data_IF_786609565656
#
_entry.id   IF_786609565656
#
_cell.length_a   1.000
_cell.length_b   1.000
_cell.length_c   1.000
_cell.angle_alpha   90.00
_cell.angle_beta   90.00
_cell.angle_gamma   90.00
#
_symmetry.space_group_name_H-M   'P 1'
#
loop_
_entity.id
_entity.type
_entity.pdbx_description
1 polymer ?
#
# COMPACT_ATOMS: atom_id res chain seq x y z
N UNK A 1 -47.51 2.58 -67.31
CA UNK A 1 -46.52 3.77 -66.58
C UNK A 1 -46.66 4.04 -65.09
N UNK A 2 -45.55 3.21 -64.80
CA UNK A 2 -45.16 2.86 -63.49
C UNK A 2 -43.83 4.38 -62.90
N UNK A 3 -44.08 5.21 -62.18
CA UNK A 3 -43.45 5.81 -61.87
C UNK A 3 -42.58 5.10 -60.58
N UNK A 4 -41.04 4.95 -60.83
CA UNK A 4 -40.40 4.44 -59.69
C UNK A 4 -39.82 5.45 -58.67
N UNK A 5 -40.50 5.56 -57.41
CA UNK A 5 -39.62 6.39 -56.74
C UNK A 5 -37.80 6.19 -56.16
N UNK A 6 -37.04 7.12 -56.37
CA UNK A 6 -36.00 7.44 -56.39
C UNK A 6 -35.43 7.31 -55.35
N UNK A 7 -34.05 6.55 -54.64
CA UNK A 7 -33.89 5.86 -53.23
C UNK A 7 -33.29 7.21 -52.81
N UNK A 8 -33.25 7.38 -51.31
CA UNK A 8 -32.85 8.31 -50.26
C UNK A 8 -31.51 8.56 -50.01
N UNK A 9 -30.41 9.02 -49.91
CA UNK A 9 -29.44 9.38 -49.50
C UNK A 9 -28.83 8.63 -47.85
N UNK A 10 -27.72 7.75 -48.08
CA UNK A 10 -27.15 7.55 -47.10
C UNK A 10 -27.59 6.31 -46.00
N UNK A 11 -27.74 5.30 -46.26
CA UNK A 11 -27.72 4.69 -45.07
C UNK A 11 -25.74 4.47 -44.80
N UNK A 12 -25.84 5.32 -43.78
CA UNK A 12 -24.50 5.13 -43.16
C UNK A 12 -24.40 4.19 -42.01
N UNK A 13 -24.78 2.84 -41.92
CA UNK A 13 -24.39 2.05 -40.94
C UNK A 13 -23.29 2.66 -39.85
N UNK A 14 -23.90 3.11 -38.71
CA UNK A 14 -22.85 3.54 -37.20
C UNK A 14 -22.37 2.28 -37.05
N UNK A 15 -20.75 2.13 -37.87
CA UNK A 15 -20.46 1.09 -37.15
C UNK A 15 -20.19 1.08 -35.46
N UNK A 16 -20.33 -0.15 -34.94
CA UNK A 16 -20.38 -0.18 -33.56
C UNK A 16 -18.70 -0.70 -33.39
N UNK A 17 -17.94 0.56 -33.04
CA UNK A 17 -16.30 0.48 -33.01
C UNK A 17 -16.53 -0.40 -31.68
N UNK A 18 -16.17 -1.62 -31.95
CA UNK A 18 -15.47 -2.50 -31.25
C UNK A 18 -14.29 -1.82 -30.25
N UNK A 19 -14.51 -1.59 -29.24
CA UNK A 19 -13.97 -0.83 -27.63
C UNK A 19 -13.32 -1.87 -27.39
N UNK A 20 -12.00 -2.55 -28.07
CA UNK A 20 -11.16 -3.08 -27.57
C UNK A 20 -10.85 -2.70 -26.29
N UNK A 21 -10.79 -3.29 -25.13
CA UNK A 21 -10.49 -3.03 -23.89
C UNK A 21 -9.09 -2.70 -24.00
N UNK A 22 -8.21 -1.72 -24.27
CA UNK A 22 -6.86 -0.91 -24.11
C UNK A 22 -6.43 -2.09 -22.63
N UNK A 23 -5.18 -2.78 -23.04
CA UNK A 23 -4.92 -3.66 -21.87
C UNK A 23 -4.84 -2.88 -20.90
N UNK A 24 -4.98 -3.09 -19.80
CA UNK A 24 -4.71 -2.49 -18.81
C UNK A 24 -2.97 -2.51 -18.62
N UNK A 25 -2.36 -1.13 -18.60
CA UNK A 25 -0.80 -0.86 -18.78
C UNK A 25 -0.07 -1.63 -17.61
N UNK A 26 0.20 -2.38 -17.47
CA UNK A 26 1.09 -3.09 -16.29
C UNK A 26 2.11 -1.99 -16.33
N UNK A 27 2.13 -0.74 -14.95
CA UNK A 27 2.80 -0.04 -14.78
C UNK A 27 4.01 -0.47 -13.74
N UNK A 28 4.19 -2.11 -13.72
CA UNK A 28 4.95 -2.90 -12.76
C UNK A 28 5.82 -3.72 -13.63
N UNK A 29 7.07 -3.38 -13.87
CA UNK A 29 8.30 -4.02 -14.52
C UNK A 29 8.25 -5.05 -14.18
N UNK A 30 8.14 -6.19 -14.42
CA UNK A 30 8.16 -7.84 -13.81
C UNK A 30 9.39 -8.06 -13.25
N UNK A 31 10.52 -7.60 -14.25
CA UNK A 31 11.80 -7.37 -13.50
C UNK A 31 11.74 -6.98 -12.01
N UNK A 32 11.35 -5.99 -11.88
CA UNK A 32 11.26 -4.80 -10.76
C UNK A 32 10.30 -5.45 -9.33
N UNK A 33 9.08 -6.58 -9.81
CA UNK A 33 8.38 -7.10 -9.02
C UNK A 33 9.19 -8.05 -8.37
N UNK A 34 10.23 -9.09 -9.39
CA UNK A 34 10.80 -10.00 -8.31
C UNK A 34 11.67 -9.36 -7.88
N UNK A 35 12.78 -8.21 -7.77
CA UNK A 35 14.05 -7.63 -7.10
C UNK A 35 12.87 -6.97 -5.92
N UNK A 36 11.81 -6.67 -6.01
CA UNK A 36 11.44 -6.23 -4.77
C UNK A 36 10.29 -7.13 -4.29
N UNK A 37 10.20 -8.08 -4.25
CA UNK A 37 10.09 -9.58 -3.57
C UNK A 37 11.16 -10.05 -2.67
N UNK A 38 12.43 -9.79 -3.06
CA UNK A 38 13.56 -10.19 -2.24
C UNK A 38 13.73 -9.21 -1.54
N UNK A 39 13.46 -7.84 -1.79
CA UNK A 39 13.95 -6.74 -0.85
C UNK A 39 12.47 -6.66 0.32
N UNK A 40 11.47 -7.13 -0.20
CA UNK A 40 10.34 -6.88 0.74
C UNK A 40 10.65 -8.33 2.21
N UNK A 41 11.10 -9.23 1.26
CA UNK A 41 11.26 -10.59 2.24
C UNK A 41 11.94 -11.04 3.12
N UNK A 42 13.33 -9.64 2.75
CA UNK A 42 14.75 -9.28 3.51
C UNK A 42 14.12 -8.62 4.68
N UNK A 43 13.18 -7.41 4.01
CA UNK A 43 12.88 -6.67 5.45
C UNK A 43 12.06 -7.37 6.44
N UNK A 44 11.39 -7.29 6.01
CA UNK A 44 10.19 -8.59 6.94
C UNK A 44 11.03 -9.68 7.52
N UNK A 45 11.75 -10.51 7.28
CA UNK A 45 12.45 -11.28 7.97
C UNK A 45 13.40 -10.80 9.00
N UNK A 46 13.73 -8.88 8.65
CA UNK A 46 15.04 -8.08 9.23
C UNK A 46 13.87 -7.70 10.43
N UNK A 47 12.94 -7.42 10.39
CA UNK A 47 11.66 -7.23 11.34
C UNK A 47 11.60 -8.15 12.19
N UNK A 48 10.96 -9.23 11.77
CA UNK A 48 10.40 -10.78 13.16
C UNK A 48 12.13 -10.72 13.60
N UNK A 49 13.40 -10.88 13.11
CA UNK A 49 14.68 -11.11 13.54
C UNK A 49 14.95 -9.76 14.24
N UNK A 50 14.97 -8.98 14.02
CA UNK A 50 15.47 -7.76 14.98
C UNK A 50 14.43 -7.60 16.25
N UNK A 51 12.89 -7.71 15.97
CA UNK A 51 12.06 -8.36 17.21
C UNK A 51 12.72 -8.75 18.00
N UNK A 52 13.01 -9.83 17.52
CA UNK A 52 13.72 -10.92 18.33
C UNK A 52 14.93 -10.15 19.17
N UNK A 53 15.90 -9.67 18.02
CA UNK A 53 16.98 -9.68 18.65
C UNK A 53 17.20 -8.48 20.18
N UNK A 54 16.08 -7.65 19.93
CA UNK A 54 15.31 -6.53 20.76
C UNK A 54 14.93 -7.29 22.08
N UNK A 55 13.95 -7.89 21.74
CA UNK A 55 13.54 -9.21 23.28
C UNK A 55 14.57 -9.29 23.86
N UNK A 56 15.49 -10.50 23.43
CA UNK A 56 16.94 -10.66 23.56
C UNK A 56 17.64 -9.60 24.69
N UNK A 57 17.95 -8.52 23.83
CA UNK A 57 18.54 -7.12 24.37
C UNK A 57 17.71 -7.13 25.57
N UNK A 58 16.76 -6.78 25.93
CA UNK A 58 15.53 -6.29 26.85
C UNK A 58 15.81 -7.04 28.04
N UNK A 59 16.15 -8.77 27.58
CA UNK A 59 15.55 -9.58 28.63
C UNK A 59 17.28 -9.82 29.14
N UNK A 60 17.85 -9.25 28.79
CA UNK A 60 19.57 -9.36 28.93
C UNK A 60 19.80 -7.74 29.95
N UNK A 61 19.31 -7.09 29.82
CA UNK A 61 19.16 -5.56 30.92
C UNK A 61 18.08 -6.17 32.08
N UNK A 62 17.33 -7.04 32.03
CA UNK A 62 16.55 -7.06 33.23
C UNK A 62 17.30 -8.48 33.54
N UNK A 63 18.81 -8.93 33.48
CA UNK A 63 19.33 -10.05 34.31
C UNK A 63 18.93 -11.24 34.00
N UNK A 64 18.18 -11.36 33.37
CA UNK A 64 17.59 -12.45 32.97
C UNK A 64 18.42 -14.16 32.38
N UNK A 65 18.54 -14.84 33.41
CA UNK A 65 19.45 -15.79 34.04
C UNK A 65 18.85 -17.53 33.83
N UNK A 66 18.89 -18.28 32.16
CA UNK A 66 18.35 -19.49 32.57
C UNK A 66 19.07 -20.31 31.12
N UNK A 67 19.12 -21.21 30.96
CA UNK A 67 19.15 -22.34 29.64
C UNK A 67 18.27 -21.53 28.42
N UNK A 68 16.85 -21.18 28.29
CA UNK A 68 16.19 -21.16 27.35
C UNK A 68 16.84 -19.42 27.37
N UNK A 69 17.17 -18.26 27.96
CA UNK A 69 17.76 -17.24 27.61
C UNK A 69 19.18 -17.21 26.68
N UNK A 70 20.20 -18.13 26.78
CA UNK A 70 21.17 -18.23 26.70
C UNK A 70 21.17 -18.96 24.70
N UNK A 71 20.60 -19.84 24.81
CA UNK A 71 19.81 -20.10 23.82
C UNK A 71 19.92 -19.53 22.44
N UNK A 72 18.44 -18.64 23.22
CA UNK A 72 18.19 -17.03 22.36
C UNK A 72 19.31 -16.43 22.00
N UNK A 73 19.87 -15.96 23.30
CA UNK A 73 21.34 -15.30 22.63
C UNK A 73 21.92 -15.64 21.89
N UNK A 74 22.22 -17.37 21.76
CA UNK A 74 23.23 -17.49 20.90
C UNK A 74 22.81 -17.43 18.89
N UNK A 75 20.95 -17.43 19.42
CA UNK A 75 20.68 -17.37 18.03
C UNK A 75 20.59 -15.52 17.38
N UNK A 76 20.48 -14.91 18.26
CA UNK A 76 20.84 -13.05 18.24
C UNK A 76 21.98 -13.05 17.89
N UNK A 77 22.72 -13.86 17.76
CA UNK A 77 24.10 -13.62 17.64
C UNK A 77 24.68 -13.94 16.10
N UNK A 78 23.70 -15.21 16.08
CA UNK A 78 23.64 -15.22 14.17
C UNK A 78 22.76 -15.11 13.14
N UNK A 79 21.96 -13.97 13.82
CA UNK A 79 20.96 -13.43 13.01
C UNK A 79 21.40 -11.44 12.80
N UNK A 80 22.46 -11.59 13.64
CA UNK A 80 23.34 -9.54 13.55
C UNK A 80 23.23 -9.51 12.82
N UNK A 81 24.57 -10.47 11.49
CA UNK A 81 25.23 -10.10 10.19
C UNK A 81 24.23 -10.07 9.27
N UNK A 82 23.01 -10.27 9.26
CA UNK A 82 21.91 -10.42 8.15
C UNK A 82 21.18 -9.21 8.34
N UNK A 83 21.03 -8.63 9.78
CA UNK A 83 20.26 -7.01 9.40
C UNK A 83 21.48 -5.85 8.80
N UNK A 84 20.56 -5.25 8.17
CA UNK A 84 20.96 -3.88 7.34
C UNK A 84 22.07 -3.33 8.41
N UNK A 85 23.43 -2.54 7.81
CA UNK A 85 24.38 -2.37 8.61
C UNK A 85 24.02 -0.62 9.13
N UNK A 86 23.04 0.04 8.30
CA UNK A 86 22.77 1.18 8.69
C UNK A 86 22.15 1.40 9.58
N UNK A 87 20.88 0.66 9.52
CA UNK A 87 19.29 0.49 10.25
C UNK A 87 20.09 -0.51 11.63
N UNK A 88 21.15 -1.11 11.90
CA UNK A 88 21.85 -2.09 12.98
C UNK A 88 21.86 -1.15 14.22
N UNK A 89 22.42 -0.27 14.04
CA UNK A 89 23.35 0.62 14.94
C UNK A 89 21.95 1.69 15.78
N UNK A 90 20.89 1.68 15.37
CA UNK A 90 19.68 2.12 15.88
C UNK A 90 18.68 1.82 17.07
N UNK A 91 18.01 2.13 17.85
CA UNK A 91 17.40 1.92 19.19
C UNK A 91 16.26 1.30 18.31
N UNK A 92 15.94 0.00 18.07
CA UNK A 92 14.82 -1.21 17.98
C UNK A 92 13.72 -0.62 17.36
N UNK A 93 12.84 0.92 18.02
CA UNK A 93 12.00 1.61 17.94
C UNK A 93 11.83 2.45 16.63
N UNK A 94 13.04 2.68 16.24
CA UNK A 94 13.53 3.65 15.14
C UNK A 94 13.72 2.52 13.79
N UNK A 95 14.87 1.93 14.24
CA UNK A 95 14.85 0.44 13.08
C UNK A 95 13.35 0.10 12.74
N UNK A 96 12.28 -0.19 13.23
CA UNK A 96 11.24 -0.47 12.86
C UNK A 96 10.81 0.44 12.30
N UNK A 97 10.38 1.66 12.62
CA UNK A 97 10.25 2.32 11.88
C UNK A 97 10.99 2.64 10.02
N UNK A 98 12.27 3.17 10.39
CA UNK A 98 12.47 3.06 8.80
C UNK A 98 12.48 1.93 7.97
N UNK A 99 11.88 0.47 8.51
CA UNK A 99 12.07 -0.75 7.89
C UNK A 99 10.73 -0.20 7.08
N UNK A 100 9.58 0.13 7.87
CA UNK A 100 8.27 0.21 7.23
C UNK A 100 8.53 1.07 6.44
N UNK A 101 8.96 2.44 6.25
CA UNK A 101 9.32 3.29 5.51
C UNK A 101 10.31 2.88 4.12
N UNK A 102 11.13 1.82 4.11
CA UNK A 102 11.45 1.63 2.98
C UNK A 102 10.95 -0.08 2.55
N UNK A 103 9.89 -0.17 2.84
CA UNK A 103 9.27 -1.24 2.43
C UNK A 103 7.92 -0.36 1.59
N UNK A 104 7.66 0.60 1.94
CA UNK A 104 6.75 1.81 1.18
C UNK A 104 4.95 1.61 1.91
N UNK A 105 4.23 2.12 1.06
CA UNK A 105 2.81 2.90 1.22
C UNK A 105 2.16 1.70 2.50
N UNK A 106 2.13 0.57 1.86
CA UNK A 106 1.45 -0.24 2.83
C UNK A 106 1.86 -0.39 4.06
N UNK A 107 3.13 -0.82 4.24
CA UNK A 107 4.26 -1.19 5.59
C UNK A 107 4.02 0.56 6.71
N UNK A 108 3.62 1.62 5.93
CA UNK A 108 3.87 2.79 6.27
C UNK A 108 2.34 2.91 6.96
N UNK A 109 1.29 2.54 5.98
CA UNK A 109 0.08 2.60 6.89
C UNK A 109 -0.22 1.57 7.98
N UNK A 110 0.37 0.23 7.80
CA UNK A 110 0.63 -0.64 8.64
C UNK A 110 0.95 0.31 10.14
N UNK A 111 2.26 0.90 10.14
CA UNK A 111 2.70 1.04 10.82
C UNK A 111 2.16 2.29 11.78
N UNK A 112 1.60 3.04 10.67
CA UNK A 112 0.13 4.74 11.56
C UNK A 112 -0.86 3.75 12.02
N UNK A 113 -1.32 2.92 11.67
CA UNK A 113 -2.52 1.88 12.34
C UNK A 113 -2.12 1.61 13.78
N UNK A 114 -0.58 0.51 13.59
CA UNK A 114 0.04 0.25 15.07
C UNK A 114 0.34 0.98 16.03
N UNK A 115 0.41 2.80 15.77
CA UNK A 115 0.76 3.61 16.54
C UNK A 115 -0.44 4.26 17.21
N UNK A 116 -1.27 3.98 16.54
CA UNK A 116 -2.44 4.35 17.94
C UNK A 116 -2.95 2.95 18.62
N UNK A 117 -2.01 1.84 18.78
CA UNK A 117 -2.25 0.57 19.59
C UNK A 117 -1.80 0.36 20.93
N UNK A 118 -2.16 1.34 21.57
CA UNK A 118 -1.11 1.24 22.84
C UNK A 118 -1.60 -0.59 23.75
N UNK A 119 -2.36 -1.05 23.07
CA UNK A 119 -2.96 -2.65 23.97
C UNK A 119 -1.72 -3.42 23.24
N UNK A 120 -1.21 -3.39 22.36
CA UNK A 120 -0.32 -4.27 21.23
C UNK A 120 1.11 -4.21 21.42
N UNK A 121 1.63 -2.69 21.52
CA UNK A 121 2.82 -2.36 21.67
C UNK A 121 3.03 -1.58 22.55
N UNK A 122 4.50 -1.43 23.22
CA UNK A 122 4.76 -0.36 24.30
C UNK A 122 5.30 0.95 23.62
N UNK A 123 4.72 2.20 24.57
CA UNK A 123 4.83 3.57 24.69
C UNK A 123 5.81 3.98 23.43
N UNK A 124 6.79 3.26 23.93
CA UNK A 124 8.29 3.76 23.05
C UNK A 124 7.68 3.56 21.51
N UNK A 125 7.72 2.25 21.49
CA UNK A 125 7.62 1.61 19.98
C UNK A 125 6.20 2.72 19.07
N UNK A 126 5.24 2.93 19.99
CA UNK A 126 4.18 3.81 19.65
C UNK A 126 4.08 5.02 19.24
N UNK A 127 4.97 5.69 20.03
CA UNK A 127 5.19 6.86 20.26
C UNK A 127 6.12 7.01 18.58
N UNK A 128 7.46 6.26 18.39
CA UNK A 128 8.52 6.76 17.06
C UNK A 128 7.56 6.41 15.88
N UNK A 129 6.41 5.51 15.99
CA UNK A 129 5.68 5.06 14.61
C UNK A 129 4.81 6.38 14.12
N UNK A 130 4.55 7.30 14.85
CA UNK A 130 3.72 8.36 15.17
C UNK A 130 4.58 9.22 14.23
N UNK A 131 5.75 8.61 14.10
CA UNK A 131 6.77 9.72 13.36
C UNK A 131 6.78 9.13 11.66
N UNK A 132 5.94 8.47 11.12
CA UNK A 132 5.63 8.18 9.80
C UNK A 132 5.25 8.79 9.30
N UNK A 133 5.37 9.76 8.00
CA UNK A 133 5.30 10.56 7.14
C UNK A 133 3.80 10.12 6.76
N UNK A 134 2.62 10.58 6.90
CA UNK A 134 1.66 11.05 6.38
C UNK A 134 1.58 11.14 4.83
N UNK A 135 2.30 12.10 4.66
CA UNK A 135 2.74 12.89 3.71
C UNK A 135 3.81 12.38 2.45
N UNK A 136 3.44 11.68 1.31
CA UNK A 136 4.46 11.31 -0.13
C UNK A 136 4.39 12.50 -1.37
N UNK A 137 4.95 12.68 -1.89
CA UNK A 137 5.68 13.47 -2.62
C UNK A 137 3.85 12.65 -3.64
N UNK A 138 3.41 13.79 -4.21
CA UNK A 138 2.88 13.93 -5.15
C UNK A 138 2.83 12.98 -6.62
N UNK A 139 2.30 12.12 -6.88
CA UNK A 139 2.21 11.86 -8.18
C UNK A 139 2.16 12.54 -9.73
N UNK A 140 2.68 12.49 -10.29
CA UNK A 140 2.47 13.68 -12.32
C UNK A 140 1.11 13.50 -12.53
N UNK A 141 0.17 14.41 -12.33
CA UNK A 141 -0.90 14.45 -13.59
C UNK A 141 -1.52 13.76 -14.39
N UNK A 142 -0.42 13.78 -15.07
CA UNK A 142 -0.85 13.11 -16.35
C UNK A 142 -1.38 11.34 -16.19
N UNK A 143 -0.05 10.62 -15.08
CA UNK A 143 -0.23 9.54 -14.67
C UNK A 143 -1.67 9.00 -13.93
N UNK A 144 -2.38 10.75 -12.76
CA UNK A 144 -3.41 10.15 -12.16
C UNK A 144 -4.75 10.21 -13.43
N UNK A 145 -4.31 11.15 -14.85
CA UNK A 145 -5.41 11.23 -15.89
C UNK A 145 -5.77 9.99 -16.23
N UNK A 146 -4.46 9.48 -16.28
CA UNK A 146 -4.90 7.90 -17.05
C UNK A 146 -5.46 7.12 -15.67
N UNK A 147 -5.40 7.12 -14.77
CA UNK A 147 -5.86 6.12 -13.43
C UNK A 147 -7.78 6.62 -13.43
N UNK A 148 -8.17 7.95 -13.71
CA UNK A 148 -8.97 8.56 -13.81
C UNK A 148 -9.98 7.83 -15.05
N UNK A 149 -9.09 8.04 -16.27
CA UNK A 149 -9.72 7.68 -17.79
C UNK A 149 -10.02 5.90 -17.52
N UNK A 150 -9.28 5.24 -17.09
CA UNK A 150 -9.34 4.00 -17.03
C UNK A 150 -10.61 3.14 -16.04
N UNK A 151 -10.43 3.97 -14.92
CA UNK A 151 -11.76 3.68 -13.78
C UNK A 151 -12.99 4.23 -14.07
N UNK A 152 -13.00 5.14 -15.01
CA UNK A 152 -14.47 5.89 -15.35
C UNK A 152 -14.71 5.81 -16.93
N UNK A 153 -13.97 5.11 -17.91
CA UNK A 153 -14.03 4.47 -19.38
C UNK A 153 -14.25 5.71 -19.64
N UNK A 154 -13.89 7.05 -19.71
CA UNK A 154 -14.16 8.50 -20.51
C UNK A 154 -13.52 8.95 -20.41
N UNK A 155 -12.79 9.90 -20.84
CA UNK A 155 -12.03 10.91 -20.66
C UNK A 155 -12.11 12.08 -19.92
N UNK A 156 -11.23 12.86 -18.88
CA UNK A 156 -11.13 13.57 -18.48
C UNK A 156 -12.38 14.66 -18.33
N UNK A 157 -11.92 15.36 -19.99
CA UNK A 157 -12.51 16.33 -20.58
C UNK A 157 -14.02 16.15 -20.64
N UNK A 158 -14.70 14.43 -21.11
CA UNK A 158 -16.20 14.25 -21.02
C UNK A 158 -16.74 14.27 -19.93
N UNK A 159 -16.02 14.54 -18.53
CA UNK A 159 -16.96 14.23 -17.04
C UNK A 159 -16.80 15.68 -16.51
N UNK A 160 -15.58 16.06 -16.69
CA UNK A 160 -15.53 17.16 -15.60
C UNK A 160 -15.26 18.72 -17.02
N UNK A 161 -15.59 19.84 -15.88
CA UNK A 161 -15.68 20.95 -17.00
C UNK A 161 -13.98 21.55 -16.39
N UNK A 162 -13.23 21.04 -15.64
CA UNK A 162 -11.93 21.53 -15.24
C UNK A 162 -11.57 20.55 -14.02
N UNK A 163 -10.44 20.06 -14.09
CA UNK A 163 -9.86 19.00 -12.72
C UNK A 163 -8.23 20.50 -12.89
N UNK A 164 -8.59 20.33 -11.43
CA UNK A 164 -7.16 21.18 -11.06
C UNK A 164 -5.90 20.23 -10.73
N UNK A 165 -4.69 20.14 -11.58
CA UNK A 165 -3.34 19.33 -11.56
C UNK A 165 -2.57 19.25 -10.32
N UNK A 166 -2.63 20.18 -9.75
CA UNK A 166 -2.10 20.27 -8.08
C UNK A 166 -3.20 19.90 -7.32
N UNK A 167 -2.59 19.11 -6.58
CA UNK A 167 -3.42 18.13 -5.70
C UNK A 167 -3.43 18.92 -4.49
N UNK A 168 -4.80 18.52 -3.72
CA UNK A 168 -5.01 18.93 -2.78
C UNK A 168 -4.15 18.47 -1.30
N UNK A 169 -3.87 17.28 -1.55
CA UNK A 169 -3.21 16.39 -0.49
C UNK A 169 -3.05 14.73 -1.59
N UNK A 170 -1.56 14.61 -1.39
CA UNK A 170 -0.79 13.62 -1.36
C UNK A 170 -0.79 12.68 -0.18
N UNK A 171 -1.42 11.87 0.24
CA UNK A 171 -1.01 10.78 0.92
C UNK A 171 -0.56 9.15 0.66
N UNK A 172 -0.19 8.40 1.50
CA UNK A 172 0.38 6.93 0.66
C UNK A 172 -0.22 6.72 0.07
N UNK A 173 -1.59 6.06 -0.33
CA UNK A 173 -1.98 5.45 -0.98
C UNK A 173 -3.03 6.04 -2.43
N UNK A 174 -3.27 7.35 -1.95
CA UNK A 174 -3.92 7.78 -2.97
C UNK A 174 -4.05 9.70 -2.75
N UNK A 175 -4.06 10.31 -3.72
CA UNK A 175 -4.21 12.03 -3.92
C UNK A 175 -5.01 12.64 -4.41
N UNK A 176 -5.50 13.89 -3.65
CA UNK A 176 -7.31 14.57 -4.08
C UNK A 176 -7.06 15.53 -4.61
N UNK A 177 -7.96 15.94 -5.98
CA UNK A 177 -7.79 17.24 -6.54
C UNK A 177 -8.89 17.62 -6.73
N UNK A 178 -9.36 19.11 -7.07
CA UNK A 178 -10.31 19.61 -7.05
C UNK A 178 -10.82 19.64 -8.62
N UNK A 179 -12.22 19.42 -8.96
CA UNK A 179 -12.95 19.54 -9.86
C UNK A 179 -14.01 20.18 -10.23
N UNK A 180 -14.34 20.61 -11.24
CA UNK A 180 -15.96 20.91 -11.66
C UNK A 180 -16.32 20.57 -12.92
N UNK A 181 -17.51 19.31 -12.12
CA UNK A 181 -18.32 18.37 -13.20
C UNK A 181 -18.78 19.37 -14.08
N UNK A 182 -19.66 18.57 -15.59
CA UNK A 182 -20.17 19.49 -16.34
C UNK A 182 -21.53 20.01 -16.38
N UNK A 183 -21.77 19.55 -14.87
CA UNK A 183 -23.35 20.05 -14.49
C UNK A 183 -22.73 21.31 -13.62
N UNK A 184 -21.89 21.80 -13.21
CA UNK A 184 -21.70 23.23 -12.56
C UNK A 184 -21.14 22.58 -11.31
N UNK A 185 -21.38 21.50 -11.09
CA UNK A 185 -20.96 21.36 -9.56
C UNK A 185 -19.45 21.05 -9.00
N UNK A 186 -18.89 21.56 -7.58
CA UNK A 186 -17.73 21.47 -7.78
C UNK A 186 -17.46 20.14 -6.40
N UNK A 187 -16.56 19.35 -7.09
CA UNK A 187 -16.48 17.80 -6.60
C UNK A 187 -14.66 18.15 -6.13
N UNK A 188 -14.42 16.89 -4.96
CA UNK A 188 -12.84 16.80 -4.66
C UNK A 188 -13.08 15.32 -5.29
N UNK A 189 -12.27 14.96 -6.42
CA UNK A 189 -11.46 13.90 -6.95
C UNK A 189 -10.45 12.84 -5.83
N UNK A 190 -11.20 11.80 -5.55
CA UNK A 190 -9.65 11.05 -4.50
C UNK A 190 -9.15 9.71 -5.29
N UNK A 191 -7.82 9.67 -6.01
CA UNK A 191 -7.40 8.81 -6.75
C UNK A 191 -6.48 8.36 -6.43
N UNK A 192 -6.86 6.70 -6.30
CA UNK A 192 -5.55 5.44 -6.03
C UNK A 192 -4.24 6.09 -6.77
N UNK A 193 -2.92 6.21 -6.05
CA UNK A 193 -1.93 6.24 -7.18
C UNK A 193 -1.64 5.28 -7.95
N UNK A 194 -1.01 5.43 -8.89
CA UNK A 194 -1.18 3.96 -9.91
C UNK A 194 0.15 2.71 -9.30
N UNK A 195 -0.71 1.91 -9.85
CA UNK A 195 -0.17 0.76 -9.16
C UNK A 195 0.35 0.59 -7.78
N UNK A 196 -0.87 1.21 -7.10
CA UNK A 196 -0.97 1.35 -5.44
C UNK A 196 -1.97 -0.06 -5.07
N UNK A 197 -2.52 -0.29 -5.53
CA UNK A 197 -3.97 -1.44 -6.07
C UNK A 197 -2.82 -2.98 -6.16
N UNK A 198 -2.36 -2.84 -7.28
CA UNK A 198 -1.55 -4.19 -7.26
C UNK A 198 -0.09 -4.60 -6.62
N UNK A 199 0.40 -3.44 -5.69
CA UNK A 199 1.20 -3.30 -4.07
C UNK A 199 0.43 -3.79 -2.96
N UNK A 200 -0.93 -3.37 -2.62
CA UNK A 200 -1.50 -3.83 -1.66
C UNK A 200 -2.38 -4.94 -1.51
N UNK A 201 -2.27 -5.88 -2.82
CA UNK A 201 -2.68 -7.45 -2.95
C UNK A 201 -1.66 -8.06 -2.69
N UNK A 202 -0.20 -8.06 -3.09
CA UNK A 202 0.65 -8.45 -3.42
C UNK A 202 1.34 -8.50 -1.74
N UNK A 203 1.25 -7.23 -0.67
CA UNK A 203 1.92 -6.81 -0.01
C UNK A 203 1.16 -7.72 1.32
N UNK A 204 -0.27 -7.73 1.20
CA UNK A 204 -1.36 -8.51 1.85
C UNK A 204 -0.97 -9.34 1.82
N UNK A 205 -1.05 -10.31 1.03
CA UNK A 205 -0.26 -11.80 1.15
C UNK A 205 0.80 -11.89 1.66
N UNK A 206 1.98 -11.56 1.53
CA UNK A 206 3.21 -11.73 2.53
C UNK A 206 2.98 -11.07 4.03
N UNK A 207 2.04 -10.50 4.29
CA UNK A 207 1.64 -9.87 5.68
C UNK A 207 1.05 -10.68 5.98
N UNK A 208 -0.08 -11.61 5.97
CA UNK A 208 -1.02 -12.91 5.98
C UNK A 208 -0.18 -14.16 6.15
N UNK A 209 0.62 -14.37 5.28
CA UNK A 209 2.09 -15.33 5.56
C UNK A 209 2.87 -14.99 6.78
N UNK A 210 3.25 -13.90 6.50
CA UNK A 210 3.88 -14.09 7.95
C UNK A 210 3.37 -13.81 9.42
N UNK A 211 2.29 -13.04 9.19
CA UNK A 211 0.98 -13.14 10.78
C UNK A 211 0.65 -14.35 10.97
N UNK A 212 0.53 -15.52 9.69
CA UNK A 212 0.18 -16.94 10.76
C UNK A 212 1.62 -17.60 11.27
N UNK A 213 2.71 -17.80 10.54
CA UNK A 213 4.26 -17.56 11.40
C UNK A 213 4.51 -17.09 12.63
N UNK A 214 3.87 -15.92 12.76
CA UNK A 214 4.13 -15.09 14.37
C UNK A 214 3.28 -15.72 14.87
N UNK A 215 1.87 -16.01 14.70
CA UNK A 215 0.60 -16.94 15.60
C UNK A 215 0.99 -17.45 15.84
N UNK A 216 2.19 -18.51 15.68
CA UNK A 216 2.93 -19.64 16.30
C UNK A 216 3.77 -19.22 17.37
N UNK A 217 4.50 -18.22 17.11
CA UNK A 217 5.62 -18.01 18.11
C UNK A 217 5.07 -16.72 19.46
N UNK A 218 3.90 -16.06 18.96
CA UNK A 218 3.67 -14.82 19.84
C UNK A 218 1.97 -14.74 20.01
N UNK A 219 1.24 -16.38 20.00
CA UNK A 219 -0.07 -16.43 20.36
C UNK A 219 -0.85 -15.04 20.91
N UNK A 220 -0.18 -14.74 21.92
CA UNK A 220 -1.14 -13.28 23.22
C UNK A 220 -1.51 -12.91 22.08
N UNK A 221 -0.57 -12.11 21.39
CA UNK A 221 -0.82 -10.89 20.43
C UNK A 221 -1.68 -10.96 19.60
N UNK A 222 -2.28 -12.02 19.32
CA UNK A 222 -2.72 -12.32 18.04
C UNK A 222 -2.89 -11.78 16.38
N UNK A 223 -1.75 -11.61 16.02
CA UNK A 223 -1.25 -11.02 14.81
C UNK A 223 -1.68 -11.30 13.63
N UNK A 224 -2.29 -12.32 13.48
CA UNK A 224 -2.98 -12.90 12.51
C UNK A 224 -4.68 -12.01 12.37
N UNK A 225 -5.22 -12.25 13.61
CA UNK A 225 -6.21 -11.06 13.19
C UNK A 225 -6.19 -9.60 12.87
N UNK A 226 -4.75 -9.29 13.90
CA UNK A 226 -4.33 -7.32 13.31
C UNK A 226 -4.06 -7.05 12.03
N UNK A 227 -3.88 -8.40 11.53
CA UNK A 227 -2.83 -7.93 10.05
C UNK A 227 -4.25 -8.62 8.96
N UNK A 228 -5.09 -9.41 9.46
CA UNK A 228 -6.30 -9.79 8.60
C UNK A 228 -7.02 -8.69 8.24
N UNK A 229 -7.50 -7.72 9.79
CA UNK A 229 -8.37 -6.74 9.89
C UNK A 229 -7.74 -5.45 8.67
N UNK A 230 -6.28 -5.31 8.82
CA UNK A 230 -5.37 -4.40 8.59
C UNK A 230 -5.83 -4.80 6.91
N UNK A 231 -5.81 -5.77 6.49
CA UNK A 231 -5.27 -5.90 4.76
C UNK A 231 -6.99 -6.03 4.54
N UNK A 232 -7.94 -6.10 4.98
CA UNK A 232 -9.60 -6.12 4.94
C UNK A 232 -9.98 -4.65 4.46
N UNK A 233 -9.54 -3.58 5.94
CA UNK A 233 -9.45 -2.84 5.81
C UNK A 233 -8.28 -1.68 4.58
N UNK A 234 -7.22 -1.77 4.02
CA UNK A 234 -6.67 -1.69 3.10
C UNK A 234 -7.21 -1.72 1.97
N UNK A 235 -7.65 -3.12 1.68
CA UNK A 235 -8.09 -3.62 0.46
C UNK A 235 -9.54 -2.57 0.08
N UNK A 236 -10.80 -2.61 1.03
CA UNK A 236 -11.52 -1.49 0.58
C UNK A 236 -11.18 -0.47 0.80
N UNK A 237 -10.30 0.45 0.95
CA UNK A 237 -9.90 1.60 0.66
C UNK A 237 -9.61 2.00 -0.62
N UNK A 238 -8.69 0.89 -1.14
CA UNK A 238 -8.43 1.44 -2.52
C UNK A 238 -9.39 0.58 -3.75
N UNK A 239 -10.56 0.04 -3.01
CA UNK A 239 -11.66 -0.62 -4.04
C UNK A 239 -12.41 0.95 -3.89
N UNK A 240 -12.27 1.97 -4.00
CA UNK A 240 -13.41 3.06 -3.56
C UNK A 240 -14.77 3.00 -4.27
N UNK A 241 -15.13 2.01 -5.20
CA UNK A 241 -16.27 1.96 -5.50
C UNK A 241 -17.64 1.19 -4.65
N UNK A 242 -16.94 0.78 -3.17
CA UNK A 242 -17.82 0.74 -2.02
C UNK A 242 -17.84 1.81 -1.16
N UNK A 243 -16.99 3.01 -1.55
CA UNK A 243 -17.43 4.33 -0.77
C UNK A 243 -18.36 5.53 -0.93
N UNK A 244 -19.12 4.97 -2.47
CA UNK A 244 -19.64 5.98 -3.13
C UNK A 244 -21.26 5.11 -2.90
N UNK A 245 -21.75 4.66 -1.97
CA UNK A 245 -23.30 4.29 -2.04
C UNK A 245 -23.41 5.28 -0.53
#
# INVERSE_FOLDING_TARGET
MEETPAPGPDGRAVDGGDRRRRPRRNYINIPDLARRGRTTLRHISALVFGGFVAMVDAARARRATGLFYRSRAFAAIFIRPFLDREIRDLPYPEQLRRRLEILGPTYVKLGQILSLRKDLLPDVVTDELRNLLSDLPPVDFEEIRIVIEDDLGRSVEEIFASVNEVPLGSASIAQSHRARLRSGEDVILKVVKPGIRELIYRDSALLRSTARFLQLIIPRYQPKNVIDEFCEYTVREVEMRLEAE
#
